data_IF_152652199973
#
_entry.id   IF_152652199973
#
_cell.length_a   1.000
_cell.length_b   1.000
_cell.length_c   1.000
_cell.angle_alpha   90.00
_cell.angle_beta   90.00
_cell.angle_gamma   90.00
#
_symmetry.space_group_name_H-M   'P 1'
#
loop_
_entity.id
_entity.type
_entity.pdbx_description
1 polymer ?
#
# COMPACT_ATOMS: atom_id res chain seq x y z
N UNK A 1 -56.65 -36.74 -36.28
CA UNK A 1 -56.28 -35.51 -35.49
C UNK A 1 -54.77 -35.72 -35.14
N UNK A 2 -54.57 -35.08 -35.65
CA UNK A 2 -53.08 -34.83 -35.85
C UNK A 2 -52.36 -33.91 -34.72
N UNK A 3 -51.71 -34.44 -33.98
CA UNK A 3 -50.87 -33.73 -32.71
C UNK A 3 -49.76 -33.05 -33.58
N UNK A 4 -49.35 -31.75 -33.81
CA UNK A 4 -48.11 -30.82 -34.10
C UNK A 4 -47.66 -31.07 -32.76
N UNK A 5 -46.14 -31.79 -32.81
CA UNK A 5 -44.83 -31.69 -31.96
C UNK A 5 -44.46 -29.85 -31.93
N UNK A 6 -45.45 -29.15 -30.99
CA UNK A 6 -44.26 -28.09 -30.73
C UNK A 6 -42.81 -28.10 -30.68
N UNK A 7 -41.65 -28.06 -31.49
CA UNK A 7 -40.57 -27.70 -31.28
C UNK A 7 -40.26 -27.09 -29.96
N UNK A 8 -39.79 -27.12 -28.91
CA UNK A 8 -39.53 -26.44 -28.05
C UNK A 8 -38.19 -25.63 -28.11
N UNK A 9 -38.01 -24.17 -28.77
CA UNK A 9 -37.01 -23.49 -28.89
C UNK A 9 -35.98 -23.99 -27.87
N UNK A 10 -34.63 -24.26 -28.53
CA UNK A 10 -33.46 -24.28 -27.51
C UNK A 10 -33.48 -23.59 -27.00
N UNK A 11 -32.90 -23.09 -25.50
CA UNK A 11 -32.87 -21.77 -24.63
C UNK A 11 -31.39 -21.03 -25.99
N UNK A 12 -31.36 -20.09 -25.72
CA UNK A 12 -30.17 -19.05 -26.96
C UNK A 12 -28.76 -19.87 -25.57
N UNK A 13 -27.82 -19.89 -26.22
CA UNK A 13 -26.64 -20.71 -25.58
C UNK A 13 -26.30 -19.53 -25.20
N UNK A 14 -26.13 -19.13 -23.46
CA UNK A 14 -25.65 -17.99 -22.78
C UNK A 14 -24.12 -18.03 -23.39
N UNK A 15 -23.96 -16.77 -23.84
CA UNK A 15 -22.80 -16.26 -24.17
C UNK A 15 -21.82 -16.72 -22.99
N UNK A 16 -20.49 -17.54 -22.92
CA UNK A 16 -19.45 -17.20 -22.02
C UNK A 16 -18.82 -16.52 -22.17
N UNK A 17 -18.49 -15.13 -21.34
CA UNK A 17 -17.97 -14.06 -21.18
C UNK A 17 -16.86 -14.78 -20.49
N UNK A 18 -15.58 -14.05 -20.79
CA UNK A 18 -13.89 -14.14 -20.22
C UNK A 18 -14.19 -14.10 -18.97
N UNK A 19 -15.04 -13.77 -18.36
CA UNK A 19 -15.22 -13.38 -16.54
C UNK A 19 -15.42 -15.21 -16.01
N UNK A 20 -16.52 -15.36 -16.84
CA UNK A 20 -16.84 -17.14 -16.32
C UNK A 20 -16.07 -17.94 -16.80
N UNK A 21 -14.80 -17.55 -17.37
CA UNK A 21 -13.23 -18.77 -17.67
C UNK A 21 -12.44 -18.23 -16.13
N UNK A 22 -11.94 -19.47 -15.33
CA UNK A 22 -11.79 -19.01 -14.16
C UNK A 22 -10.08 -18.59 -14.46
N UNK A 23 -9.33 -19.42 -15.70
CA UNK A 23 -7.94 -18.49 -15.47
C UNK A 23 -8.11 -17.31 -16.25
N UNK A 24 -8.81 -16.82 -16.61
CA UNK A 24 -9.35 -15.11 -17.30
C UNK A 24 -9.19 -14.41 -15.85
N UNK A 25 -10.24 -14.49 -14.94
CA UNK A 25 -10.49 -14.32 -13.76
C UNK A 25 -8.93 -13.60 -12.86
N UNK A 26 -8.59 -15.12 -12.51
CA UNK A 26 -7.47 -15.17 -11.71
C UNK A 26 -5.74 -14.32 -12.01
N UNK A 27 -6.32 -14.71 -14.12
CA UNK A 27 -5.03 -13.65 -14.18
C UNK A 27 -5.38 -12.48 -14.31
N UNK A 28 -6.24 -11.79 -13.82
CA UNK A 28 -6.80 -10.42 -13.89
C UNK A 28 -6.54 -9.81 -12.85
N UNK A 29 -6.85 -10.36 -11.98
CA UNK A 29 -6.38 -11.10 -10.22
C UNK A 29 -4.88 -10.48 -10.23
N UNK A 30 -4.58 -10.86 -10.58
CA UNK A 30 -2.86 -11.51 -10.59
C UNK A 30 -2.42 -10.05 -10.83
N UNK A 31 -2.73 -9.79 -12.33
CA UNK A 31 -2.67 -8.31 -13.06
C UNK A 31 -2.02 -7.16 -11.90
N UNK A 32 -3.46 -6.89 -11.49
CA UNK A 32 -4.05 -5.83 -10.90
C UNK A 32 -3.56 -6.20 -9.35
N UNK A 33 -3.36 -7.33 -8.92
CA UNK A 33 -2.68 -7.52 -7.54
C UNK A 33 -1.09 -7.21 -7.19
N UNK A 34 -0.17 -7.75 -8.45
CA UNK A 34 1.13 -7.56 -8.93
C UNK A 34 1.26 -6.06 -8.36
N UNK A 35 0.25 -5.16 -9.75
CA UNK A 35 0.68 -3.85 -9.59
C UNK A 35 0.72 -2.77 -7.79
N UNK A 36 -0.18 -3.82 -7.36
CA UNK A 36 -0.50 -2.98 -5.74
C UNK A 36 0.78 -3.88 -5.03
N UNK A 37 1.12 -5.02 -5.04
CA UNK A 37 2.15 -5.35 -4.62
C UNK A 37 3.65 -4.23 -4.88
N UNK A 38 4.25 -4.04 -6.33
CA UNK A 38 4.78 -3.34 -6.52
C UNK A 38 5.00 -1.74 -5.69
N UNK A 39 3.48 -1.43 -5.79
CA UNK A 39 3.43 -0.38 -5.10
C UNK A 39 3.33 0.02 -3.74
N UNK A 40 3.04 -0.78 -2.87
CA UNK A 40 3.83 -1.59 -1.17
C UNK A 40 5.04 -1.50 -1.20
N UNK A 41 5.72 -1.99 -2.37
CA UNK A 41 6.93 -1.75 -2.61
C UNK A 41 7.99 -0.52 -2.39
N UNK A 42 7.30 -0.04 -3.20
CA UNK A 42 7.86 1.55 -3.56
C UNK A 42 7.48 2.60 -2.22
N UNK A 43 6.44 2.37 -1.72
CA UNK A 43 5.97 3.33 -0.59
C UNK A 43 6.67 3.03 0.64
N UNK A 44 7.56 1.65 0.92
CA UNK A 44 8.33 1.44 2.52
C UNK A 44 9.79 1.43 2.31
N UNK A 45 9.89 1.48 0.72
CA UNK A 45 11.33 1.29 0.03
C UNK A 45 12.71 2.65 0.81
N UNK A 46 12.08 3.31 1.59
CA UNK A 46 13.24 3.88 2.36
C UNK A 46 12.67 3.80 3.87
N UNK A 47 12.36 3.11 4.24
CA UNK A 47 11.93 2.61 5.87
C UNK A 47 13.28 2.10 6.45
N UNK A 48 13.56 1.15 5.87
CA UNK A 48 14.84 -0.07 6.22
C UNK A 48 15.96 0.37 5.88
N UNK A 49 15.91 1.84 5.25
CA UNK A 49 17.47 2.22 4.53
C UNK A 49 17.41 3.71 5.95
N UNK A 50 16.64 3.98 6.94
CA UNK A 50 15.97 5.39 7.42
C UNK A 50 17.88 5.79 8.03
N UNK A 51 18.90 5.07 8.21
CA UNK A 51 19.74 5.24 9.12
C UNK A 51 20.84 5.84 7.86
N UNK A 52 21.10 4.94 6.59
CA UNK A 52 21.79 5.63 5.33
C UNK A 52 21.46 6.92 4.74
N UNK A 53 20.11 6.97 5.00
CA UNK A 53 19.71 8.17 4.39
C UNK A 53 20.22 9.68 5.53
N UNK A 54 20.30 9.57 6.67
CA UNK A 54 20.63 10.05 8.01
C UNK A 54 22.29 10.57 7.48
N UNK A 55 22.91 9.41 7.36
CA UNK A 55 23.98 9.60 7.31
C UNK A 55 24.68 9.89 6.01
N UNK A 56 23.86 9.81 4.75
CA UNK A 56 24.30 10.01 3.18
C UNK A 56 23.51 11.33 2.92
N UNK A 57 22.65 11.71 3.80
CA UNK A 57 21.90 12.88 2.68
C UNK A 57 21.41 13.92 3.77
N UNK A 58 21.59 13.72 5.47
CA UNK A 58 21.43 14.40 6.25
C UNK A 58 20.13 14.45 6.87
N UNK A 59 19.15 13.46 6.26
CA UNK A 59 17.74 13.35 6.62
C UNK A 59 17.90 12.92 8.35
N UNK A 60 17.21 13.58 8.99
CA UNK A 60 17.22 13.83 10.64
C UNK A 60 15.24 12.75 10.89
N UNK A 61 15.27 12.07 12.02
CA UNK A 61 13.83 12.08 11.82
C UNK A 61 12.65 13.02 11.32
N UNK A 62 12.74 14.18 11.58
CA UNK A 62 11.44 14.75 11.33
C UNK A 62 11.73 15.13 9.76
N UNK A 63 12.58 15.04 8.87
CA UNK A 63 12.42 14.79 7.65
C UNK A 63 11.82 14.15 7.05
N UNK A 64 12.41 12.81 7.96
CA UNK A 64 12.59 11.71 7.12
C UNK A 64 10.69 11.14 7.48
N UNK A 65 10.05 11.55 8.98
CA UNK A 65 8.86 11.23 9.24
C UNK A 65 7.71 12.12 8.48
N UNK A 66 8.49 14.10 8.20
CA UNK A 66 7.35 14.46 7.34
C UNK A 66 7.50 14.37 5.46
N UNK A 67 8.57 13.35 5.06
CA UNK A 67 8.47 12.80 3.36
C UNK A 67 7.53 11.64 3.65
N UNK A 68 7.35 10.56 5.02
CA UNK A 68 6.48 9.49 4.58
C UNK A 68 5.13 9.99 5.09
N UNK A 69 4.94 11.58 5.43
CA UNK A 69 3.66 11.91 5.94
C UNK A 69 3.11 12.72 4.58
N UNK A 70 4.13 13.00 3.95
CA UNK A 70 3.52 13.47 2.74
C UNK A 70 3.05 12.76 1.95
N UNK A 71 2.97 11.49 1.41
CA UNK A 71 2.60 10.86 0.98
C UNK A 71 0.66 10.78 0.76
N UNK A 72 0.35 10.91 2.30
CA UNK A 72 -1.15 11.14 2.09
C UNK A 72 -1.97 12.57 2.02
N UNK A 73 -1.00 13.70 2.45
CA UNK A 73 -0.97 14.67 2.00
C UNK A 73 -2.50 15.54 1.47
N UNK A 74 -1.73 15.65 0.19
CA UNK A 74 -3.27 15.78 -0.92
C UNK A 74 -4.51 14.64 -0.84
N UNK A 75 -4.26 13.42 -0.57
CA UNK A 75 -5.47 12.57 -0.38
C UNK A 75 -6.47 13.38 0.75
N UNK A 76 -5.57 13.50 1.79
CA UNK A 76 -6.60 14.39 3.47
C UNK A 76 -7.02 15.50 3.15
N UNK A 77 -6.28 16.56 2.90
CA UNK A 77 -6.36 18.17 2.76
C UNK A 77 -6.57 18.63 1.29
N UNK A 78 -7.08 17.77 0.38
CA UNK A 78 -7.01 18.25 -1.18
C UNK A 78 -8.34 17.67 -1.23
N UNK A 79 -8.28 16.42 -0.55
CA UNK A 79 -9.50 15.42 -0.98
C UNK A 79 -9.37 14.64 -2.54
N UNK A 80 -8.27 14.93 -2.84
CA UNK A 80 -7.75 14.12 -3.84
C UNK A 80 -8.67 13.01 -4.01
N UNK A 81 -8.93 11.53 -3.28
CA UNK A 81 -9.74 10.13 -3.40
C UNK A 81 -10.89 10.43 -3.58
N UNK A 82 -11.58 11.64 -3.82
CA UNK A 82 -12.89 12.02 -3.86
C UNK A 82 -13.16 12.24 -5.41
N UNK A 83 -11.87 13.15 -5.81
CA UNK A 83 -11.56 13.33 -7.43
C UNK A 83 -11.12 11.90 -8.11
N UNK A 84 -10.53 10.97 -7.51
CA UNK A 84 -9.98 9.75 -7.98
C UNK A 84 -11.45 9.09 -8.35
N UNK A 85 -12.52 8.80 -7.18
CA UNK A 85 -13.87 8.20 -7.30
C UNK A 85 -14.12 8.77 -8.75
N UNK A 86 -14.35 10.19 -8.88
CA UNK A 86 -15.26 11.01 -9.57
C UNK A 86 -14.59 10.42 -11.06
N UNK A 87 -12.95 10.44 -11.35
CA UNK A 87 -12.40 9.84 -12.56
C UNK A 87 -12.79 8.30 -12.59
N UNK A 88 -12.60 7.04 -11.93
CA UNK A 88 -13.19 5.88 -11.74
C UNK A 88 -14.08 5.93 -12.64
N UNK A 89 -15.41 6.63 -12.15
CA UNK A 89 -16.86 6.71 -12.36
C UNK A 89 -17.04 6.90 -14.09
N UNK A 90 -16.44 7.77 -13.90
CA UNK A 90 -16.57 8.79 -15.22
C UNK A 90 -15.60 7.97 -16.73
N UNK A 91 -14.41 7.84 -16.43
CA UNK A 91 -13.25 7.20 -16.91
C UNK A 91 -13.43 5.73 -17.24
N UNK A 92 -13.98 5.18 -16.42
CA UNK A 92 -14.16 3.45 -15.41
C UNK A 92 -13.02 3.06 -15.55
N UNK A 93 -12.70 1.75 -15.38
CA UNK A 93 -11.62 1.00 -14.11
C UNK A 93 -10.39 0.67 -15.12
N UNK A 94 -10.36 0.50 -16.21
CA UNK A 94 -8.84 0.56 -17.26
C UNK A 94 -8.27 1.81 -17.29
N UNK A 95 -9.50 3.35 -17.90
CA UNK A 95 -8.88 4.23 -18.17
C UNK A 95 -7.64 4.91 -16.47
N UNK A 96 -8.65 4.29 -15.85
CA UNK A 96 -8.24 5.18 -14.13
C UNK A 96 -6.98 4.22 -13.58
N UNK A 97 -6.77 2.83 -13.73
CA UNK A 97 -5.54 1.53 -13.62
C UNK A 97 -4.41 2.24 -14.53
N UNK A 98 -4.38 2.82 -15.84
CA UNK A 98 -3.35 2.97 -16.48
C UNK A 98 -2.69 4.61 -15.80
N UNK A 99 -3.72 5.25 -15.61
CA UNK A 99 -3.59 6.51 -14.90
C UNK A 99 -2.63 6.49 -13.87
N UNK A 100 -3.25 5.63 -12.66
CA UNK A 100 -2.65 5.49 -11.65
C UNK A 100 -1.24 5.03 -11.45
N UNK A 101 -1.08 3.91 -12.57
CA UNK A 101 0.09 3.78 -12.61
C UNK A 101 0.92 4.66 -13.72
N UNK A 102 0.51 5.21 -14.14
CA UNK A 102 1.88 6.98 -14.81
C UNK A 102 1.68 7.68 -13.41
N UNK A 103 0.82 8.14 -12.65
CA UNK A 103 0.90 9.33 -11.62
C UNK A 103 1.73 8.36 -10.79
N UNK A 104 1.86 7.38 -10.24
CA UNK A 104 2.99 6.70 -9.31
C UNK A 104 4.18 6.52 -9.77
N UNK A 105 4.21 6.40 -11.29
CA UNK A 105 5.45 6.48 -11.85
C UNK A 105 6.28 7.73 -11.68
N UNK A 106 5.46 8.74 -12.00
CA UNK A 106 5.71 10.09 -11.99
C UNK A 106 6.61 10.51 -10.81
N UNK A 107 5.54 9.98 -9.83
CA UNK A 107 5.94 10.65 -8.25
C UNK A 107 7.39 9.47 -7.69
N UNK A 108 7.22 8.83 -8.22
CA UNK A 108 8.31 7.79 -7.94
C UNK A 108 9.77 8.21 -8.76
N UNK A 109 9.53 8.65 -9.69
CA UNK A 109 10.91 9.13 -10.67
C UNK A 109 11.51 10.62 -10.07
N UNK A 110 10.52 11.11 -9.71
CA UNK A 110 10.90 12.61 -8.66
C UNK A 110 11.56 12.59 -7.42
N UNK A 111 10.91 10.95 -7.12
CA UNK A 111 11.63 10.61 -5.44
C UNK A 111 12.82 10.19 -5.90
N UNK A 112 12.95 9.44 -6.34
CA UNK A 112 14.28 8.47 -7.25
C UNK A 112 15.74 9.81 -7.55
N UNK A 113 15.09 10.60 -8.34
CA UNK A 113 16.03 12.04 -8.72
C UNK A 113 16.57 12.58 -7.01
N UNK A 114 15.44 13.23 -6.45
CA UNK A 114 15.61 14.07 -5.63
C UNK A 114 17.29 13.31 -4.65
N UNK A 115 16.92 11.34 -4.59
CA UNK A 115 18.35 11.25 -3.81
C UNK A 115 19.37 10.64 -5.26
N UNK A 116 19.49 10.93 -6.40
CA UNK A 116 20.77 10.69 -6.86
C UNK A 116 21.49 11.77 -6.73
N UNK A 117 22.88 11.31 -6.75
CA UNK A 117 24.13 12.03 -6.87
C UNK A 117 23.82 13.54 -7.84
N UNK A 118 22.87 13.28 -8.96
CA UNK A 118 22.46 14.63 -10.16
C UNK A 118 21.83 15.51 -9.24
N UNK A 119 21.80 15.36 -8.50
CA UNK A 119 20.28 16.86 -7.94
C UNK A 119 21.49 17.14 -7.12
N UNK A 120 22.60 16.16 -6.72
CA UNK A 120 23.46 17.29 -5.20
C UNK A 120 24.02 18.20 -6.21
N UNK A 121 23.93 19.20 -5.59
CA UNK A 121 24.81 20.82 -6.40
C UNK A 121 24.05 21.27 -7.58
N UNK A 122 23.01 20.67 -8.27
CA UNK A 122 22.28 21.32 -8.95
C UNK A 122 21.47 22.55 -8.21
N UNK A 123 21.41 23.58 -9.48
CA UNK A 123 20.50 24.48 -9.24
C UNK A 123 18.85 23.77 -8.76
N UNK A 124 18.25 23.05 -9.05
CA UNK A 124 17.29 22.88 -8.33
C UNK A 124 17.45 22.53 -6.95
N UNK A 125 18.28 21.65 -6.67
CA UNK A 125 18.81 21.75 -5.07
C UNK A 125 18.89 23.30 -4.27
N UNK A 126 19.46 24.07 -5.17
CA UNK A 126 19.39 25.83 -4.56
C UNK A 126 17.89 26.08 -4.48
N UNK A 127 17.58 25.85 -5.27
CA UNK A 127 15.99 26.50 -5.50
C UNK A 127 14.94 25.78 -4.19
N UNK A 128 15.12 24.39 -3.72
CA UNK A 128 14.71 23.88 -3.09
C UNK A 128 15.04 24.05 -1.44
N UNK A 129 16.18 24.92 -1.22
CA UNK A 129 17.38 24.76 -0.60
C UNK A 129 16.56 26.20 0.22
N UNK A 130 16.22 27.70 -0.69
CA UNK A 130 15.78 28.64 -0.17
C UNK A 130 14.17 28.43 -0.24
N UNK A 131 13.51 27.91 -0.99
CA UNK A 131 11.95 27.71 -1.30
C UNK A 131 11.52 26.48 -0.88
N UNK A 132 10.52 26.50 -0.32
CA UNK A 132 9.43 25.28 -0.12
C UNK A 132 9.46 25.43 1.62
N UNK A 133 9.59 26.09 2.30
CA UNK A 133 9.99 26.18 3.61
C UNK A 133 8.69 25.42 4.67
N UNK A 134 7.79 26.48 3.84
CA UNK A 134 6.25 26.18 4.74
C UNK A 134 5.14 26.47 3.53
N UNK A 135 3.63 26.09 3.94
CA UNK A 135 3.11 26.36 3.23
C UNK A 135 1.92 27.16 4.57
N UNK A 136 1.49 27.76 4.10
CA UNK A 136 1.60 29.12 4.94
C UNK A 136 -0.07 28.85 6.11
N UNK A 137 -1.17 28.21 5.05
CA UNK A 137 -2.18 27.68 5.76
C UNK A 137 -2.08 26.15 6.53
N UNK A 138 -1.08 25.25 5.93
CA UNK A 138 -1.24 23.89 6.71
C UNK A 138 0.29 24.35 7.91
N UNK A 139 0.96 25.14 7.75
CA UNK A 139 2.45 26.18 8.30
C UNK A 139 0.95 25.88 9.86
N UNK A 140 0.08 26.94 9.83
CA UNK A 140 -0.33 27.34 10.93
C UNK A 140 -1.36 26.30 11.86
N UNK A 141 -1.55 25.09 11.10
CA UNK A 141 -2.10 23.94 11.65
C UNK A 141 -1.21 23.22 11.72
N UNK A 142 -0.12 23.15 11.70
CA UNK A 142 1.32 22.10 12.20
C UNK A 142 1.01 21.41 11.55
N UNK A 143 0.19 21.44 9.95
CA UNK A 143 0.66 20.04 9.52
C UNK A 143 1.04 20.27 8.01
N UNK A 144 2.03 21.47 8.16
CA UNK A 144 3.08 21.17 6.73
C UNK A 144 3.68 20.00 6.47
N UNK A 145 3.64 20.07 4.96
CA UNK A 145 4.40 18.55 4.89
C UNK A 145 6.13 19.46 4.07
N UNK A 146 6.12 20.74 4.76
CA UNK A 146 7.54 20.88 4.47
C UNK A 146 8.01 22.43 5.73
N UNK A 147 9.00 22.14 6.01
CA UNK A 147 9.79 23.14 6.96
C UNK A 147 11.05 23.79 6.99
N UNK A 148 11.25 25.13 7.88
CA UNK A 148 12.64 25.82 7.75
C UNK A 148 13.33 24.58 8.16
N UNK A 149 14.60 24.41 7.17
CA UNK A 149 16.02 24.16 7.57
C UNK A 149 15.13 22.69 7.08
N UNK A 150 14.88 21.68 6.34
CA UNK A 150 14.44 20.83 6.09
C UNK A 150 15.15 20.08 4.63
N UNK A 151 15.96 19.17 4.56
CA UNK A 151 16.95 19.25 3.65
C UNK A 151 16.11 19.18 1.91
N UNK A 152 17.14 19.96 1.13
CA UNK A 152 16.13 19.73 -0.46
C UNK A 152 15.56 18.36 -1.07
N UNK A 153 16.83 17.58 -0.78
CA UNK A 153 16.20 16.33 -0.89
C UNK A 153 14.94 15.88 -0.43
N UNK A 154 15.03 15.67 0.94
CA UNK A 154 13.62 15.33 1.25
C UNK A 154 12.67 16.30 1.42
N UNK A 155 12.55 17.80 0.81
CA UNK A 155 11.25 18.71 0.32
C UNK A 155 11.46 18.05 -1.08
N UNK A 156 12.01 17.40 -1.91
CA UNK A 156 11.56 17.43 -3.71
C UNK A 156 11.37 16.11 -3.31
N UNK A 157 11.65 15.18 -2.63
CA UNK A 157 11.35 13.55 -2.59
C UNK A 157 9.74 13.84 -1.86
N UNK A 158 9.64 14.29 -0.56
CA UNK A 158 8.04 15.03 -0.06
C UNK A 158 7.30 15.01 -1.14
N UNK A 159 7.47 16.15 -2.70
CA UNK A 159 6.66 16.43 -3.36
C UNK A 159 6.55 15.07 -4.53
N UNK A 160 7.54 14.20 -4.77
CA UNK A 160 7.02 12.97 -5.43
C UNK A 160 6.39 12.26 -5.34
N UNK A 161 6.61 12.20 -3.16
CA UNK A 161 5.67 11.18 -2.61
C UNK A 161 4.08 11.35 -2.23
N UNK A 162 3.77 12.61 -2.81
CA UNK A 162 2.50 13.31 -2.74
C UNK A 162 2.21 12.58 -3.90
N UNK A 163 2.90 12.83 -5.37
CA UNK A 163 1.86 12.37 -5.90
C UNK A 163 2.20 11.19 -6.39
N UNK A 164 3.13 10.78 -6.02
CA UNK A 164 2.70 8.90 -5.94
C UNK A 164 1.92 8.50 -4.89
N UNK A 165 1.49 9.16 -3.72
CA UNK A 165 0.68 9.08 -2.75
C UNK A 165 -1.07 9.17 -3.65
N UNK A 166 -1.24 10.30 -4.25
CA UNK A 166 -2.59 10.39 -5.42
C UNK A 166 -2.53 9.15 -6.09
N UNK A 167 -1.69 8.36 -7.08
CA UNK A 167 -1.55 7.42 -7.64
C UNK A 167 -1.75 5.83 -6.99
N UNK A 168 -1.07 5.89 -6.25
CA UNK A 168 -1.31 4.34 -5.40
C UNK A 168 -2.91 4.72 -4.66
N UNK A 169 -3.28 5.66 -3.80
CA UNK A 169 -4.51 5.76 -3.74
C UNK A 169 -5.86 5.52 -5.05
N UNK A 170 -5.59 6.50 -5.73
CA UNK A 170 -6.47 6.26 -7.22
C UNK A 170 -6.10 4.44 -7.40
N UNK A 171 -5.26 3.44 -7.30
CA UNK A 171 -4.90 2.52 -7.83
C UNK A 171 -5.82 1.53 -6.82
N UNK A 172 -5.79 2.20 -5.40
CA UNK A 172 -6.31 1.23 -4.81
C UNK A 172 -7.92 0.88 -5.27
N UNK A 173 -8.72 1.69 -5.31
CA UNK A 173 -10.44 2.11 -5.17
C UNK A 173 -10.23 1.10 -6.69
N UNK A 174 -9.45 1.57 -7.71
CA UNK A 174 -9.54 1.20 -8.93
C UNK A 174 -9.72 -0.80 -9.09
N UNK A 175 -8.61 -1.05 -8.44
CA UNK A 175 -8.14 -2.70 -8.29
C UNK A 175 -9.58 -3.24 -7.26
N UNK A 176 -9.69 -2.83 -6.76
CA UNK A 176 -11.06 -3.08 -5.71
C UNK A 176 -12.36 -3.33 -6.21
N UNK A 177 -12.86 -2.34 -7.69
CA UNK A 177 -13.75 -1.87 -8.70
C UNK A 177 -13.19 -3.16 -9.54
N UNK A 178 -12.17 -3.00 -10.13
CA UNK A 178 -11.97 -4.29 -11.27
C UNK A 178 -11.72 -5.79 -10.46
N UNK A 179 -11.56 -5.83 -9.12
CA UNK A 179 -12.41 -7.35 -8.63
C UNK A 179 -13.22 -7.67 -8.65
N UNK A 180 -14.45 -6.44 -7.94
CA UNK A 180 -15.62 -6.90 -8.16
C UNK A 180 -16.12 -7.10 -9.63
N UNK A 181 -15.61 -6.02 -10.75
CA UNK A 181 -16.27 -6.34 -11.92
C UNK A 181 -15.80 -7.76 -12.70
N UNK A 182 -14.82 -8.89 -12.18
CA UNK A 182 -14.54 -9.96 -12.68
C UNK A 182 -14.68 -10.73 -11.98
N UNK A 183 -15.20 -10.81 -10.43
CA UNK A 183 -15.56 -11.24 -9.62
C UNK A 183 -16.59 -11.85 -8.95
N UNK A 184 -18.39 -11.08 -10.26
CA UNK A 184 -19.29 -10.50 -10.09
C UNK A 184 -19.90 -12.40 -9.83
N UNK A 185 -20.49 -12.24 -8.64
CA UNK A 185 -21.13 -13.90 -8.12
C UNK A 185 -20.28 -14.90 -7.49
N UNK A 186 -18.97 -14.84 -7.79
CA UNK A 186 -18.04 -15.94 -7.49
C UNK A 186 -16.96 -15.26 -6.89
N UNK A 187 -16.39 -16.02 -5.96
CA UNK A 187 -15.24 -16.16 -5.13
C UNK A 187 -14.41 -14.83 -4.60
N UNK A 188 -15.38 -13.24 -4.36
CA UNK A 188 -15.11 -12.42 -4.63
C UNK A 188 -14.35 -12.07 -2.97
N UNK A 189 -14.66 -12.64 -1.69
CA UNK A 189 -14.10 -12.69 -0.55
C UNK A 189 -12.48 -12.85 -0.98
N UNK A 190 -12.29 -14.22 -1.85
CA UNK A 190 -11.21 -14.91 -1.58
C UNK A 190 -10.02 -13.65 -2.66
N UNK A 191 -10.43 -13.34 -3.58
CA UNK A 191 -9.83 -12.18 -4.44
C UNK A 191 -9.39 -11.64 -4.17
N UNK A 192 -10.04 -10.56 -2.97
CA UNK A 192 -10.19 -9.64 -2.46
C UNK A 192 -8.69 -9.43 -0.94
N UNK A 193 -9.22 -10.66 -0.49
CA UNK A 193 -8.30 -11.42 0.44
C UNK A 193 -6.60 -11.85 -0.08
N UNK A 194 -6.23 -12.24 -1.37
CA UNK A 194 -5.53 -12.58 -1.90
C UNK A 194 -4.91 -11.40 -2.24
N UNK A 195 -4.93 -10.06 -3.03
CA UNK A 195 -4.85 -9.24 -3.19
C UNK A 195 -4.53 -8.14 -2.28
N UNK A 196 -5.26 -7.97 -1.25
CA UNK A 196 -4.46 -7.27 0.07
C UNK A 196 -3.46 -8.48 0.97
N UNK A 197 -3.26 -9.87 0.75
CA UNK A 197 -2.13 -10.39 0.90
C UNK A 197 -0.60 -10.23 0.40
N UNK A 198 -0.77 -10.15 -1.05
CA UNK A 198 -0.25 -9.49 -2.04
C UNK A 198 0.43 -8.10 -1.92
N UNK A 199 -0.36 -7.19 -1.27
CA UNK A 199 0.15 -5.75 -1.25
C UNK A 199 1.17 -6.10 -0.44
N UNK A 200 0.29 -6.52 1.23
CA UNK A 200 1.56 -7.12 2.85
C UNK A 200 2.55 -7.73 2.12
N UNK A 201 2.81 -8.70 1.05
CA UNK A 201 3.90 -8.99 0.91
C UNK A 201 5.23 -8.24 0.08
N UNK A 202 4.34 -7.17 -0.73
CA UNK A 202 5.40 -6.23 -1.09
C UNK A 202 6.01 -5.50 0.02
N UNK A 203 5.34 -4.77 1.13
CA UNK A 203 5.80 -4.37 2.37
C UNK A 203 7.26 -5.48 2.35
N UNK A 204 6.87 -6.56 2.98
CA UNK A 204 8.08 -7.90 3.40
C UNK A 204 9.08 -7.57 2.74
N UNK A 205 8.65 -7.75 1.49
CA UNK A 205 9.55 -8.05 0.10
C UNK A 205 10.14 -6.26 0.09
N UNK A 206 10.27 -5.52 0.41
CA UNK A 206 11.11 -4.21 0.65
C UNK A 206 11.94 -4.18 1.52
N UNK A 207 11.81 -4.80 2.93
CA UNK A 207 12.53 -4.73 4.15
C UNK A 207 13.96 -5.68 3.65
N UNK A 208 13.69 -6.53 2.94
CA UNK A 208 14.73 -7.32 2.36
C UNK A 208 15.77 -6.53 1.40
N UNK A 209 15.19 -6.14 0.31
CA UNK A 209 15.34 -6.34 -0.88
C UNK A 209 16.02 -4.57 -0.88
N UNK A 210 15.37 -3.45 -0.24
CA UNK A 210 15.79 -2.53 0.05
C UNK A 210 17.00 -2.06 0.36
N UNK A 211 17.19 -2.72 1.56
CA UNK A 211 18.92 -2.53 1.98
C UNK A 211 19.99 -3.38 1.02
N UNK A 212 19.74 -4.36 0.57
CA UNK A 212 20.50 -5.30 -0.31
C UNK A 212 20.49 -4.18 -1.57
N UNK A 213 19.97 -3.69 -2.24
CA UNK A 213 20.08 -3.35 -3.56
C UNK A 213 20.78 -1.70 -2.50
N UNK A 214 20.63 -1.03 -1.70
CA UNK A 214 21.29 -0.18 -1.29
C UNK A 214 23.02 -0.33 -1.08
N UNK A 215 23.35 -1.35 -0.59
CA UNK A 215 24.84 -1.62 -0.86
C UNK A 215 25.56 -2.61 -1.66
N UNK A 216 24.70 -2.71 -2.82
CA UNK A 216 25.21 -3.36 -4.43
C UNK A 216 26.13 -2.65 -4.55
N UNK A 217 27.68 -3.63 -4.71
CA UNK A 217 28.57 -2.36 -5.34
C UNK A 217 29.40 -2.13 -4.16
N UNK A 218 29.44 -2.33 -2.93
CA UNK A 218 29.99 -2.28 -1.98
C UNK A 218 30.36 -0.74 -1.40
N UNK A 219 29.89 0.20 -2.33
CA UNK A 219 29.25 1.77 -1.57
C UNK A 219 27.88 1.36 -1.29
N UNK A 220 27.52 1.88 -0.11
CA UNK A 220 26.29 2.37 0.32
C UNK A 220 25.59 3.59 -0.48
N UNK A 221 24.37 2.99 -1.50
CA UNK A 221 23.87 4.52 -1.94
C UNK A 221 21.99 4.24 -2.06
N UNK A 222 21.69 4.88 -1.36
CA UNK A 222 19.96 4.90 -1.44
C UNK A 222 19.47 5.03 -2.28
N UNK A 223 19.84 6.03 -3.38
CA UNK A 223 19.33 6.04 -4.79
C UNK A 223 19.06 5.03 -5.46
N UNK A 224 19.77 3.59 -5.83
CA UNK A 224 19.98 2.40 -6.02
C UNK A 224 18.33 1.24 -5.29
N UNK A 225 17.77 1.75 -3.78
CA UNK A 225 16.68 1.23 -3.66
C UNK A 225 16.16 1.69 -4.21
N UNK A 226 16.19 3.24 -4.38
CA UNK A 226 15.05 4.06 -5.04
C UNK A 226 14.63 3.53 -6.11
N UNK A 227 15.36 3.23 -7.14
CA UNK A 227 15.52 2.54 -8.40
C UNK A 227 14.82 1.75 -8.78
N UNK A 228 15.39 0.27 -7.57
CA UNK A 228 14.71 -0.79 -7.54
C UNK A 228 13.32 -0.50 -7.28
N UNK A 229 12.28 0.08 -6.16
CA UNK A 229 10.92 0.32 -6.48
C UNK A 229 10.85 1.36 -7.88
N UNK A 230 11.52 1.92 -8.40
CA UNK A 230 11.15 2.47 -9.80
C UNK A 230 10.76 1.07 -10.61
N UNK A 231 11.94 0.67 -10.83
CA UNK A 231 11.89 -0.67 -12.08
C UNK A 231 10.59 -1.65 -11.76
N UNK A 232 10.49 -2.10 -10.29
CA UNK A 232 9.55 -2.43 -9.87
C UNK A 232 7.61 -1.72 -10.20
N UNK A 233 7.40 -0.77 -10.25
CA UNK A 233 6.20 0.08 -10.83
C UNK A 233 6.66 -0.02 -11.95
N UNK A 234 7.63 0.38 -13.19
CA UNK A 234 7.68 0.19 -14.44
C UNK A 234 6.81 -1.14 -14.85
N UNK A 235 7.22 -2.45 -13.87
CA UNK A 235 6.62 -3.87 -14.13
C UNK A 235 5.19 -3.83 -13.51
N UNK A 236 4.78 -2.75 -12.98
CA UNK A 236 3.16 -2.51 -12.38
C UNK A 236 2.42 -1.97 -13.64
N UNK A 237 2.90 -0.93 -14.30
CA UNK A 237 2.71 0.11 -15.41
C UNK A 237 2.21 -0.92 -16.45
N UNK A 238 3.35 -1.97 -16.78
CA UNK A 238 3.15 -2.78 -17.62
C UNK A 238 2.25 -4.08 -17.55
N UNK A 239 2.41 -4.50 -16.40
CA UNK A 239 0.40 -4.93 -16.27
C UNK A 239 -0.94 -4.38 -16.00
N UNK A 240 -0.70 -2.96 -15.99
CA UNK A 240 -2.00 -2.17 -15.91
C UNK A 240 -1.87 -2.46 -17.44
N UNK A 241 -1.34 -1.96 -18.41
CA UNK A 241 -1.83 -2.19 -19.44
C UNK A 241 -1.84 -3.42 -20.13
N UNK A 242 -1.66 -4.67 -19.87
CA UNK A 242 -2.12 -5.76 -20.16
C UNK A 242 -3.79 -5.91 -19.75
N UNK A 243 -3.63 -5.80 -18.72
CA UNK A 243 -5.15 -5.72 -17.49
C UNK A 243 -5.94 -4.97 -18.20
N UNK A 244 -5.60 -3.47 -18.95
CA UNK A 244 -6.53 -2.87 -20.09
C UNK A 244 -6.89 -3.16 -21.20
N UNK A 245 -6.12 -4.43 -22.15
CA UNK A 245 -6.84 -4.56 -23.20
C UNK A 245 -7.49 -6.24 -22.87
N UNK A 246 -7.41 -6.83 -21.96
CA UNK A 246 -7.94 -7.90 -20.78
C UNK A 246 -9.57 -7.50 -20.66
N UNK A 247 -9.40 -6.40 -20.15
CA UNK A 247 -10.73 -5.65 -19.68
C UNK A 247 -11.59 -5.21 -20.80
N UNK A 248 -10.90 -4.73 -21.70
CA UNK A 248 -11.77 -4.06 -23.12
C UNK A 248 -12.33 -5.36 -24.09
N UNK A 249 -11.36 -6.64 -23.73
CA UNK A 249 -11.71 -7.61 -24.82
C UNK A 249 -13.43 -7.95 -23.62
N UNK A 250 -13.19 -7.95 -22.10
CA UNK A 250 -14.38 -8.29 -21.39
C UNK A 250 -15.73 -7.97 -22.05
N UNK A 251 -15.24 -6.25 -22.08
CA UNK A 251 -16.32 -4.90 -22.18
C UNK A 251 -17.32 -5.38 -23.50
N UNK A 252 -16.27 -5.85 -24.47
CA UNK A 252 -16.65 -6.30 -26.02
C UNK A 252 -17.41 -7.50 -26.11
N UNK A 253 -17.37 -8.61 -25.44
CA UNK A 253 -17.90 -9.74 -24.94
C UNK A 253 -19.27 -9.20 -24.47
N UNK A 254 -19.22 -8.69 -23.35
CA UNK A 254 -20.72 -8.45 -22.58
C UNK A 254 -21.69 -7.26 -23.46
N UNK A 255 -21.21 -6.74 -24.63
CA UNK A 255 -22.25 -5.47 -25.08
C UNK A 255 -22.90 -5.00 -24.01
N UNK A 256 -22.41 -5.06 -22.39
CA UNK A 256 -22.81 -3.95 -21.64
C UNK A 256 -21.55 -3.02 -21.90
N UNK A 257 -22.11 -1.72 -22.08
CA UNK A 257 -21.27 -0.25 -21.45
C UNK A 257 -21.38 -0.76 -19.90
N UNK A 258 -20.08 -0.93 -19.22
CA UNK A 258 -20.36 -0.91 -17.63
C UNK A 258 -21.39 -0.13 -16.95
N UNK A 259 -22.07 -1.47 -16.35
CA UNK A 259 -23.31 -0.91 -15.26
C UNK A 259 -22.75 -0.05 -14.85
N UNK A 260 -23.10 1.53 -15.43
CA UNK A 260 -22.86 2.77 -14.55
C UNK A 260 -24.20 2.61 -13.27
N UNK A 261 -23.08 2.32 -12.02
CA UNK A 261 -23.56 2.36 -10.70
C UNK A 261 -24.09 4.37 -10.65
N UNK A 262 -25.55 3.84 -9.88
CA UNK A 262 -25.48 5.37 -9.87
C UNK A 262 -24.72 6.52 -9.55
N UNK A 263 -24.98 7.65 -10.05
CA UNK A 263 -23.36 8.52 -10.59
C UNK A 263 -23.51 9.18 -8.74
N UNK A 264 -22.53 9.10 -8.01
CA UNK A 264 -22.16 10.13 -6.65
C UNK A 264 -22.78 11.07 -6.34
N UNK A 265 -23.69 11.24 -6.02
CA UNK A 265 -24.11 12.65 -5.32
C UNK A 265 -23.97 13.27 -4.42
N UNK A 266 -23.68 14.57 -4.06
CA UNK A 266 -23.19 14.98 -2.84
C UNK A 266 -24.30 15.06 -1.56
N UNK A 267 -25.61 14.83 -2.12
CA UNK A 267 -26.52 14.42 -1.13
C UNK A 267 -26.01 13.77 -0.31
N UNK A 268 -25.85 12.27 -1.02
CA UNK A 268 -25.49 11.14 -0.42
C UNK A 268 -24.36 11.06 0.74
N UNK A 269 -23.08 12.22 1.04
CA UNK A 269 -22.69 12.90 1.49
C UNK A 269 -23.10 12.87 2.98
N UNK A 270 -24.19 13.71 3.83
CA UNK A 270 -25.12 13.94 3.75
C UNK A 270 -25.78 12.71 4.68
N UNK A 271 -25.80 11.84 4.02
CA UNK A 271 -26.40 10.60 4.67
C UNK A 271 -25.41 9.56 5.24
N UNK A 272 -24.64 9.74 4.93
CA UNK A 272 -22.91 8.71 5.50
C UNK A 272 -22.79 9.55 6.32
N UNK A 273 -22.51 11.26 6.29
CA UNK A 273 -22.04 11.50 8.03
C UNK A 273 -23.00 11.89 9.12
N UNK A 274 -24.55 11.82 8.61
CA UNK A 274 -25.77 11.70 9.19
C UNK A 274 -25.66 9.89 9.80
N UNK A 275 -25.29 8.93 9.45
CA UNK A 275 -24.89 7.69 9.98
C UNK A 275 -23.90 7.01 11.39
N UNK A 276 -24.14 6.90 12.85
CA UNK A 276 -23.50 6.50 13.55
C UNK A 276 -22.40 5.06 13.44
N UNK A 277 -23.33 4.31 12.60
CA UNK A 277 -22.51 3.21 11.82
C UNK A 277 -21.27 3.65 11.16
N UNK A 278 -21.10 4.73 10.34
CA UNK A 278 -20.22 5.24 9.57
C UNK A 278 -19.25 5.51 10.37
N UNK A 279 -19.50 6.42 11.45
CA UNK A 279 -18.87 7.13 12.33
C UNK A 279 -18.16 6.17 14.00
N UNK A 280 -18.35 5.10 13.69
CA UNK A 280 -18.17 3.70 14.92
C UNK A 280 -16.60 3.25 13.76
N UNK A 281 -17.06 2.93 12.32
CA UNK A 281 -16.07 2.29 11.45
C UNK A 281 -14.70 3.48 11.40
N UNK A 282 -15.50 4.89 11.16
CA UNK A 282 -13.98 5.07 10.91
C UNK A 282 -13.04 5.79 11.69
N UNK A 283 -13.95 5.63 13.13
CA UNK A 283 -13.33 5.96 14.59
C UNK A 283 -12.29 4.77 14.22
N UNK A 284 -12.28 3.33 14.56
CA UNK A 284 -12.11 2.27 14.47
C UNK A 284 -11.04 2.06 13.92
N UNK A 285 -11.25 2.62 12.41
CA UNK A 285 -10.16 2.82 11.41
C UNK A 285 -8.90 3.90 11.87
N UNK A 286 -9.13 4.69 12.37
CA UNK A 286 -8.78 6.01 12.98
C UNK A 286 -7.49 4.97 14.21
N UNK A 287 -7.94 4.84 14.90
CA UNK A 287 -7.33 4.12 15.96
C UNK A 287 -6.27 2.91 15.63
N UNK A 288 -7.30 2.47 14.89
CA UNK A 288 -5.87 1.12 14.12
C UNK A 288 -4.53 1.61 13.44
N UNK A 289 -5.35 2.48 12.07
CA UNK A 289 -4.14 2.92 11.67
C UNK A 289 -3.00 3.96 11.94
N UNK A 290 -3.78 4.76 13.08
CA UNK A 290 -2.63 5.39 14.10
C UNK A 290 -1.10 4.96 14.44
N UNK A 291 -2.02 3.57 15.02
CA UNK A 291 -0.97 2.76 15.88
C UNK A 291 0.19 2.19 14.56
N UNK A 292 -0.48 1.38 13.85
CA UNK A 292 0.27 0.33 12.59
C UNK A 292 1.35 0.87 11.96
N UNK A 293 0.46 2.63 11.10
CA UNK A 293 1.56 3.03 10.21
C UNK A 293 2.99 3.24 10.70
N UNK A 294 2.66 4.37 11.78
CA UNK A 294 4.51 4.96 12.46
C UNK A 294 4.99 3.27 12.82
N UNK A 295 4.49 2.56 13.85
CA UNK A 295 5.22 1.18 13.88
C UNK A 295 5.52 0.67 12.69
N UNK A 296 5.39 0.59 11.33
CA UNK A 296 5.86 -0.34 10.43
C UNK A 296 6.67 0.56 9.88
N UNK A 297 6.91 1.91 9.45
CA UNK A 297 7.85 2.88 9.73
C UNK A 297 8.83 2.97 10.15
N UNK A 298 9.19 3.24 11.56
CA UNK A 298 10.19 3.31 12.73
C UNK A 298 10.52 1.86 12.93
N UNK A 299 10.06 0.71 12.99
CA UNK A 299 10.05 -0.52 13.28
C UNK A 299 11.24 -1.17 13.63
N UNK A 300 12.10 -0.87 12.60
CA UNK A 300 13.53 -1.01 12.64
C UNK A 300 14.54 -0.76 13.18
N UNK A 301 14.44 0.84 13.00
CA UNK A 301 15.09 1.65 14.20
C UNK A 301 14.63 2.46 14.99
N UNK A 302 13.31 1.68 15.45
CA UNK A 302 13.01 1.64 17.04
C UNK A 302 13.52 0.65 18.01
N UNK A 303 13.91 -0.72 16.68
CA UNK A 303 14.64 -1.89 17.66
C UNK A 303 16.03 -1.94 17.88
N UNK A 304 16.55 -1.00 16.34
CA UNK A 304 18.14 -0.53 16.78
C UNK A 304 18.26 0.16 17.70
N UNK A 305 17.75 1.02 18.16
CA UNK A 305 17.97 2.62 18.92
C UNK A 305 17.78 1.96 20.56
N UNK A 306 16.26 1.34 20.66
CA UNK A 306 15.76 0.78 22.14
C UNK A 306 16.49 -0.44 22.52
N UNK A 307 17.38 -1.70 21.91
CA UNK A 307 17.45 -2.92 22.01
C UNK A 307 18.99 -3.01 21.39
N UNK A 308 20.02 -2.53 22.99
CA UNK A 308 21.48 -2.99 22.97
C UNK A 308 21.32 -4.60 22.94
N UNK A 309 21.01 -5.33 21.48
CA UNK A 309 21.66 -6.53 20.88
C UNK A 309 22.82 -7.12 21.64
N UNK A 310 22.93 -7.34 22.66
CA UNK A 310 24.60 -8.12 23.05
C UNK A 310 24.54 -8.67 21.86
N UNK A 311 25.84 -8.31 21.40
CA UNK A 311 26.52 -9.13 20.37
C UNK A 311 26.19 -10.38 20.44
N UNK A 312 25.33 -11.33 20.04
CA UNK A 312 25.22 -12.88 19.35
C UNK A 312 26.89 -12.62 18.63
N UNK A 313 27.44 -13.69 19.13
CA UNK A 313 28.85 -13.97 18.22
C UNK A 313 28.52 -13.52 16.30
N UNK A 314 29.47 -12.66 16.58
CA UNK A 314 30.01 -12.01 15.10
C UNK A 314 29.37 -12.36 13.80
N UNK A 315 29.28 -13.74 13.79
CA UNK A 315 29.15 -14.79 13.12
C UNK A 315 27.89 -15.29 13.05
N UNK A 316 27.02 -15.22 13.81
CA UNK A 316 25.68 -15.63 14.12
C UNK A 316 24.73 -15.31 13.37
N UNK A 317 23.83 -15.84 12.40
CA UNK A 317 23.07 -15.79 11.70
C UNK A 317 22.19 -14.84 12.27
N UNK A 318 21.73 -14.83 13.66
CA UNK A 318 20.42 -13.89 14.34
C UNK A 318 21.44 -12.69 14.66
N UNK A 319 22.40 -12.59 14.20
CA UNK A 319 22.84 -11.38 14.54
C UNK A 319 23.03 -9.71 14.16
N UNK A 320 23.45 -10.45 12.79
CA UNK A 320 23.21 -8.97 11.82
C UNK A 320 21.75 -8.80 10.88
N UNK A 321 20.90 -9.99 11.30
CA UNK A 321 19.65 -9.73 9.95
C UNK A 321 18.75 -10.13 11.07
N UNK A 322 18.34 -10.78 12.08
CA UNK A 322 17.22 -11.25 13.13
C UNK A 322 15.83 -10.19 13.25
N UNK A 323 16.23 -8.70 13.09
CA UNK A 323 15.35 -8.18 13.01
C UNK A 323 14.50 -8.21 11.62
N UNK A 324 15.71 -7.68 10.48
CA UNK A 324 15.50 -8.05 9.26
C UNK A 324 14.08 -9.36 9.30
N UNK A 325 14.52 -10.80 9.70
CA UNK A 325 13.79 -11.77 9.37
C UNK A 325 13.16 -11.96 9.91
N UNK A 326 12.76 -11.18 11.62
CA UNK A 326 11.76 -11.33 12.35
C UNK A 326 10.37 -10.38 11.90
N UNK A 327 10.49 -9.20 10.59
CA UNK A 327 9.70 -8.80 10.25
C UNK A 327 9.19 -9.65 8.82
N UNK A 328 9.62 -10.63 8.09
CA UNK A 328 9.34 -11.37 6.82
C UNK A 328 8.43 -12.77 8.05
N UNK A 329 8.96 -12.98 8.79
CA UNK A 329 7.97 -13.83 9.96
C UNK A 329 6.26 -13.41 9.86
N UNK A 330 6.75 -12.28 10.51
CA UNK A 330 5.52 -11.39 10.74
C UNK A 330 4.77 -11.45 9.65
N UNK A 331 5.66 -10.50 8.48
CA UNK A 331 4.67 -10.59 6.94
C UNK A 331 3.85 -11.48 6.46
N UNK A 332 5.01 -12.39 6.66
CA UNK A 332 4.58 -14.58 6.44
C UNK A 332 3.07 -14.52 7.07
N UNK A 333 3.21 -14.29 8.28
CA UNK A 333 1.84 -14.99 9.21
C UNK A 333 0.38 -13.80 9.01
N UNK A 334 0.78 -12.48 9.20
CA UNK A 334 0.02 -11.46 7.97
C UNK A 334 -0.30 -11.94 6.55
N UNK A 335 0.07 -12.66 6.02
CA UNK A 335 -0.32 -13.06 4.86
C UNK A 335 -1.30 -14.47 4.90
N UNK A 336 -0.69 -15.12 5.38
CA UNK A 336 -1.15 -16.92 5.67
C UNK A 336 -2.45 -16.54 6.37
N UNK A 337 -2.87 -15.70 7.05
CA UNK A 337 -3.71 -15.18 8.25
C UNK A 337 -4.98 -14.97 7.86
N UNK A 338 -4.31 -13.79 6.63
CA UNK A 338 -5.26 -13.13 5.60
C UNK A 338 -6.01 -14.28 4.79
N UNK A 339 -4.99 -15.24 4.52
CA UNK A 339 -5.39 -16.66 2.99
C UNK A 339 -6.55 -17.00 4.24
N UNK A 340 -6.18 -17.63 5.24
CA UNK A 340 -6.60 -18.73 6.14
C UNK A 340 -8.34 -18.27 6.65
N UNK A 341 -8.22 -16.48 6.83
CA UNK A 341 -9.49 -16.06 7.18
C UNK A 341 -10.88 -16.06 6.43
N UNK A 342 -10.11 -16.48 5.09
CA UNK A 342 -11.64 -16.83 3.95
C UNK A 342 -12.13 -17.84 3.94
N UNK A 343 -11.32 -19.04 4.66
CA UNK A 343 -11.95 -20.26 4.89
C UNK A 343 -12.69 -20.81 5.64
N UNK A 344 -11.99 -19.90 7.11
CA UNK A 344 -13.10 -20.51 8.53
C UNK A 344 -14.45 -19.84 7.96
N UNK A 345 -15.39 -20.56 9.37
CA UNK A 345 -16.70 -20.05 9.37
C UNK A 345 -17.34 -19.16 10.43
N UNK A 346 -17.41 -17.69 10.00
CA UNK A 346 -17.11 -16.51 10.39
C UNK A 346 -17.16 -15.88 11.65
N UNK A 347 -17.99 -16.80 12.36
CA UNK A 347 -18.46 -16.36 13.76
C UNK A 347 -17.08 -16.25 15.21
N UNK A 348 -16.57 -17.74 15.46
CA UNK A 348 -15.87 -17.99 16.40
C UNK A 348 -14.47 -17.16 15.85
N UNK A 349 -13.91 -16.81 14.72
CA UNK A 349 -12.57 -16.22 14.37
C UNK A 349 -13.20 -14.63 14.18
N UNK A 350 -13.71 -13.77 14.26
CA UNK A 350 -13.80 -12.66 14.34
C UNK A 350 -13.92 -12.66 16.04
N UNK A 351 -14.63 -12.87 16.61
CA UNK A 351 -13.83 -13.21 18.48
C UNK A 351 -12.86 -13.28 18.75
N UNK A 352 -11.99 -14.23 17.72
CA UNK A 352 -10.70 -14.51 18.08
C UNK A 352 -9.65 -13.83 17.62
N UNK A 353 -9.95 -13.31 16.48
CA UNK A 353 -9.49 -11.88 15.57
C UNK A 353 -9.42 -10.62 16.81
N UNK A 354 -10.48 -10.37 17.18
CA UNK A 354 -10.96 -9.16 17.92
C UNK A 354 -9.89 -9.26 19.76
N UNK A 355 -10.05 -10.27 19.88
CA UNK A 355 -9.25 -11.08 21.74
C UNK A 355 -7.78 -10.65 21.64
N UNK A 356 -7.24 -11.61 20.02
CA UNK A 356 -5.97 -11.25 19.36
C UNK A 356 -5.69 -9.52 19.11
N UNK A 357 -6.44 -8.87 18.80
CA UNK A 357 -6.13 -7.48 18.29
C UNK A 357 -6.01 -6.77 19.87
N UNK A 358 -6.59 -6.62 20.30
CA UNK A 358 -6.19 -6.57 22.02
C UNK A 358 -5.30 -6.66 23.07
N UNK A 359 -4.74 -8.39 22.75
CA UNK A 359 -3.54 -8.96 23.10
C UNK A 359 -2.59 -8.00 22.73
N UNK A 360 -2.94 -8.12 21.17
CA UNK A 360 -1.32 -7.42 20.64
C UNK A 360 -1.18 -5.82 20.84
N UNK A 361 -1.93 -5.15 21.41
CA UNK A 361 -2.29 -3.81 21.57
C UNK A 361 -1.74 -3.72 22.91
N UNK A 362 -1.96 -4.88 23.91
CA UNK A 362 -1.51 -5.11 25.34
C UNK A 362 0.28 -4.94 25.76
N UNK A 363 0.07 -6.28 24.17
CA UNK A 363 2.10 -6.73 24.10
C UNK A 363 2.80 -5.11 23.54
N UNK A 364 2.10 -4.39 22.94
CA UNK A 364 2.46 -3.40 22.20
C UNK A 364 2.83 -2.23 23.21
N UNK A 365 2.02 -2.05 24.14
CA UNK A 365 1.97 -1.17 25.58
C UNK A 365 3.34 -1.24 26.41
N UNK A 366 3.20 -3.38 26.42
CA UNK A 366 4.16 -3.76 27.35
C UNK A 366 5.33 -3.35 26.84
N UNK A 367 5.48 -3.63 25.51
CA UNK A 367 7.09 -3.59 24.90
C UNK A 367 7.79 -2.12 24.64
N UNK A 368 7.22 -0.97 25.09
CA UNK A 368 6.95 0.73 25.37
C UNK A 368 7.60 0.80 26.50
N UNK A 369 7.19 -0.17 27.33
CA UNK A 369 7.38 -0.18 28.92
C UNK A 369 9.12 -0.85 29.25
N UNK A 370 9.12 -2.05 28.31
CA UNK A 370 10.52 -2.79 28.79
C UNK A 370 11.76 -2.76 27.67
N UNK A 371 12.37 -1.73 28.00
CA UNK A 371 13.68 -1.28 27.43
C UNK A 371 14.87 -2.31 26.99
N UNK A 372 14.11 -3.35 28.00
CA UNK A 372 15.64 -4.77 27.96
C UNK A 372 15.68 -6.06 27.63
N UNK A 373 14.82 -6.60 26.90
CA UNK A 373 14.42 -8.40 26.43
C UNK A 373 14.12 -8.21 25.19
N UNK A 374 15.25 -8.50 24.31
CA UNK A 374 15.60 -9.01 23.29
C UNK A 374 14.02 -10.43 22.86
N UNK A 375 14.70 -11.23 23.34
CA UNK A 375 13.79 -12.52 24.06
C UNK A 375 12.28 -12.35 23.97
N UNK A 376 11.81 -11.22 24.71
CA UNK A 376 10.45 -11.48 24.84
C UNK A 376 9.58 -10.69 23.72
N UNK A 377 10.50 -9.58 22.84
CA UNK A 377 10.34 -8.90 21.86
C UNK A 377 10.07 -10.07 20.19
N UNK A 378 11.18 -11.01 20.84
CA UNK A 378 10.63 -12.13 19.54
C UNK A 378 9.39 -13.18 19.96
N UNK A 379 8.99 -13.04 21.63
CA UNK A 379 7.65 -13.94 21.53
C UNK A 379 6.76 -13.08 21.08
N UNK A 380 6.36 -11.55 21.33
CA UNK A 380 5.91 -10.82 21.08
C UNK A 380 5.17 -10.61 19.26
N UNK A 381 6.64 -10.25 18.71
CA UNK A 381 6.43 -10.33 17.33
C UNK A 381 5.25 -10.85 16.70
N UNK A 382 5.26 -12.32 16.44
CA UNK A 382 3.70 -13.01 16.18
C UNK A 382 2.81 -12.70 16.56
N UNK A 383 2.35 -12.11 17.66
CA UNK A 383 1.21 -11.96 18.62
C UNK A 383 1.08 -10.63 17.73
N UNK A 384 2.00 -9.55 17.66
CA UNK A 384 1.55 -8.33 16.86
C UNK A 384 1.06 -8.53 15.60
N UNK A 385 1.69 -9.55 14.81
CA UNK A 385 1.33 -9.71 13.56
C UNK A 385 -0.03 -10.32 13.40
N UNK A 386 -0.54 -11.55 14.16
CA UNK A 386 -1.69 -12.12 14.10
C UNK A 386 -2.86 -10.87 14.36
N UNK A 387 -2.42 -10.10 15.38
CA UNK A 387 -3.60 -8.71 15.54
C UNK A 387 -3.66 -7.56 14.66
N UNK A 388 -2.47 -7.59 13.66
CA UNK A 388 -2.91 -6.49 12.50
C UNK A 388 -3.64 -6.98 11.23
N UNK A 389 -4.16 -8.15 11.39
CA UNK A 389 -4.35 -9.49 10.03
C UNK A 389 -5.98 -9.21 10.48
N UNK A 390 -7.35 -8.77 10.81
CA UNK A 390 -8.16 -9.09 11.13
C UNK A 390 -9.11 -8.42 10.49
N UNK A 391 -8.91 -7.03 9.94
CA UNK A 391 -10.02 -6.36 9.08
C UNK A 391 -9.30 -6.00 8.02
#
# INVERSE_FOLDING_TARGET
>A
MTKTKVDAARPAGKIELLRDKAWARWTALGLLAMGMFCSYVFMDVLSPIKDLLQSTRGWDSTAFGTMQGSETFLNVFIFFLIFAGIILDKMGVRFTALLSGAVMLVGATINWYALTDAFQGSSLQEWFTTHLNYIPVFDELGVSPFYEGMPASAKLSAVGFMIFGCGVEMAGITVSRGIVKWFKGREMALAMGSEMALARLGVATCMIFSPMFANLGGVPDVSRSVAFGVVLLMIAMIMFIVYFFMDRKLDAQSGEAEEKDDPFRISDLGKILSSLGFWLVALLCVLYYSAIFPFQKYAVNMLQCNIEFTPLAEDSFWAKDAVTYIQYVIMLVVAVTAFAGNFAKQKAMRFGLFGLSIVSLVVYCWMGYQKQSAGAIFAVFPLLAVGITPI
#
